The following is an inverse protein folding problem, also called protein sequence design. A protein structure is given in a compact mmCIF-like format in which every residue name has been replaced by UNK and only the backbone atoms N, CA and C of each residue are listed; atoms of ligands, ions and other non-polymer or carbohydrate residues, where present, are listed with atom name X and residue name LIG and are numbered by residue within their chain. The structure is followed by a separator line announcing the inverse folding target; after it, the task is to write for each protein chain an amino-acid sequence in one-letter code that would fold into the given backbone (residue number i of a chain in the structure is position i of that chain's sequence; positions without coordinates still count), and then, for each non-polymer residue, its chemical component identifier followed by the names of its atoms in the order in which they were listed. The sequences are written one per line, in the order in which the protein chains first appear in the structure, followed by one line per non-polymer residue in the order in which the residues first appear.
data_IF_993226677181
#
_entry.id   IF_993226677181
#
_cell.length_a   1.000
_cell.length_b   1.000
_cell.length_c   1.000
_cell.angle_alpha   90.00
_cell.angle_beta   90.00
_cell.angle_gamma   90.00
#
_symmetry.space_group_name_H-M   'P 1'
#
loop_
_entity.id
_entity.type
_entity.pdbx_description
1 polymer ?
#
# COMPACT_ATOMS: atom_id res chain seq x y z
N UNK A 1 16.84 9.51 5.31
CA UNK A 1 16.82 8.68 4.52
C UNK A 1 16.96 9.27 3.07
N UNK A 2 18.29 8.82 2.43
CA UNK A 2 18.54 9.36 0.92
C UNK A 2 16.84 9.10 0.04
N UNK A 3 16.71 10.01 -0.79
CA UNK A 3 15.48 9.77 -1.62
C UNK A 3 13.82 10.75 -0.97
N UNK A 4 14.28 11.13 0.59
CA UNK A 4 12.82 11.07 1.34
C UNK A 4 12.81 12.97 0.76
N UNK A 5 11.38 13.34 0.25
CA UNK A 5 10.99 14.99 0.34
C UNK A 5 11.48 15.63 1.19
N UNK A 6 11.40 15.28 2.60
CA UNK A 6 11.41 15.27 4.12
C UNK A 6 12.02 14.41 4.99
N UNK A 7 12.50 15.26 6.38
CA UNK A 7 12.42 14.59 7.43
C UNK A 7 11.13 15.19 8.71
N UNK A 8 10.30 15.89 8.25
CA UNK A 8 9.70 16.69 9.20
C UNK A 8 8.46 15.75 9.67
N UNK A 9 8.27 15.50 11.07
CA UNK A 9 6.92 14.35 11.85
C UNK A 9 5.69 14.73 10.45
N UNK A 10 5.50 15.70 10.18
CA UNK A 10 4.02 15.86 9.47
C UNK A 10 4.24 15.68 7.98
N UNK A 11 3.35 14.76 7.48
CA UNK A 11 3.22 14.42 6.58
C UNK A 11 1.89 15.23 5.52
N UNK A 12 1.39 16.14 4.95
CA UNK A 12 0.06 17.09 4.77
C UNK A 12 -0.57 16.78 3.54
N UNK A 13 0.19 16.52 2.47
CA UNK A 13 -0.29 15.99 1.26
C UNK A 13 -0.40 17.20 0.34
N UNK A 14 -0.92 18.02 -0.98
CA UNK A 14 -0.48 18.49 -2.07
C UNK A 14 1.21 18.63 -2.33
N UNK A 15 1.61 19.59 -2.20
CA UNK A 15 3.39 19.42 -2.28
C UNK A 15 3.77 18.42 -1.37
N UNK A 16 3.43 18.12 -0.76
CA UNK A 16 3.89 16.84 0.73
C UNK A 16 3.44 15.50 0.44
N UNK A 17 2.97 15.03 -0.58
CA UNK A 17 2.31 13.97 -1.06
C UNK A 17 2.96 13.05 -0.13
N UNK A 18 2.23 12.04 0.75
CA UNK A 18 2.54 10.72 1.43
C UNK A 18 3.28 10.13 0.31
N UNK A 19 2.28 9.42 -1.06
CA UNK A 19 3.31 8.83 -1.95
C UNK A 19 4.69 8.99 -2.38
N UNK A 20 5.22 10.32 -2.11
CA UNK A 20 6.39 10.87 -2.29
C UNK A 20 7.17 10.61 -1.48
N UNK A 21 7.03 10.54 -0.05
CA UNK A 21 7.74 9.63 1.20
C UNK A 21 7.60 8.23 1.08
N UNK A 22 7.00 7.17 1.07
CA UNK A 22 6.83 6.11 0.55
C UNK A 22 7.59 5.01 -0.20
N UNK A 23 7.50 6.07 -1.24
CA UNK A 23 8.34 5.53 -2.77
C UNK A 23 10.23 5.28 -2.17
N UNK A 24 11.29 5.87 -1.52
CA UNK A 24 11.94 5.53 -1.77
C UNK A 24 12.05 4.78 -0.16
N UNK A 25 11.37 4.41 0.27
CA UNK A 25 11.53 3.33 1.54
C UNK A 25 11.06 2.11 1.13
N UNK A 26 9.61 2.00 0.33
CA UNK A 26 9.77 0.66 -0.48
C UNK A 26 10.67 0.54 -1.10
N UNK A 27 11.47 1.16 -2.26
CA UNK A 27 12.90 0.82 -2.63
C UNK A 27 13.61 0.24 -2.12
N UNK A 28 13.81 0.75 -0.92
CA UNK A 28 14.78 0.10 0.07
C UNK A 28 14.51 -0.95 1.36
N UNK A 29 13.24 -1.84 0.94
CA UNK A 29 13.14 -2.36 1.79
C UNK A 29 12.77 -3.62 1.43
N UNK A 30 13.02 -4.67 2.43
CA UNK A 30 12.48 -6.19 2.31
C UNK A 30 11.75 -6.89 1.78
N UNK A 31 10.67 -6.08 2.77
CA UNK A 31 9.88 -6.43 3.50
C UNK A 31 8.98 -5.01 3.57
N UNK A 32 7.58 -5.39 3.08
CA UNK A 32 6.46 -4.01 3.34
C UNK A 32 5.03 -4.86 3.79
N UNK A 33 4.59 -4.42 4.56
CA UNK A 33 3.35 -4.68 5.35
C UNK A 33 2.11 -3.31 5.23
N UNK A 34 1.40 -3.72 4.28
CA UNK A 34 0.12 -2.43 4.36
C UNK A 34 -1.13 -2.73 5.01
N UNK A 35 -1.10 -2.34 6.44
CA UNK A 35 -2.80 -2.57 6.56
C UNK A 35 -3.54 -1.02 6.61
N UNK A 36 -4.53 -1.00 5.43
CA UNK A 36 -4.81 0.30 4.84
C UNK A 36 -6.85 -0.31 5.09
N UNK A 37 -7.50 0.37 5.21
CA UNK A 37 -9.29 0.67 5.43
C UNK A 37 -9.63 0.06 4.09
N UNK A 38 -9.45 0.46 2.82
CA UNK A 38 -9.73 0.74 1.53
C UNK A 38 -8.20 0.60 0.42
N UNK A 39 -8.50 0.37 -0.62
CA UNK A 39 -7.94 0.34 -1.68
C UNK A 39 -8.62 0.51 -2.94
N UNK A 40 -8.09 1.97 -3.08
CA UNK A 40 -8.95 2.64 -4.46
C UNK A 40 -7.67 2.47 -6.08
N UNK A 41 -8.19 2.55 -7.32
CA UNK A 41 -7.45 2.09 -8.49
C UNK A 41 -6.19 3.29 -8.33
N UNK A 42 -6.55 4.24 -7.94
CA UNK A 42 -5.47 5.76 -8.37
C UNK A 42 -4.59 5.62 -7.50
N UNK A 43 -5.06 5.45 -6.21
CA UNK A 43 -3.66 4.97 -4.71
C UNK A 43 -3.27 3.79 -5.62
N UNK A 44 -3.97 2.79 -5.57
CA UNK A 44 -2.96 1.65 -5.93
C UNK A 44 -1.71 1.86 -6.80
N UNK A 45 -2.18 2.28 -8.19
CA UNK A 45 -0.97 2.48 -9.09
C UNK A 45 -0.26 3.67 -9.11
N UNK A 46 0.05 4.37 -8.10
CA UNK A 46 1.47 4.90 -7.96
C UNK A 46 2.13 4.62 -6.86
N UNK A 47 1.50 3.71 -6.44
CA UNK A 47 2.86 2.36 -5.84
C UNK A 47 3.02 0.99 -6.31
N UNK A 48 2.05 0.49 -7.28
CA UNK A 48 2.51 -0.37 -8.00
C UNK A 48 3.67 -1.11 -8.63
N UNK A 49 4.72 -0.12 -9.27
CA UNK A 49 5.75 -0.25 -9.45
C UNK A 49 6.46 -0.44 -8.74
N UNK A 50 6.85 0.05 -7.74
CA UNK A 50 7.16 -0.03 -6.81
C UNK A 50 7.20 -0.95 -5.67
N UNK A 51 6.21 -1.61 -5.80
CA UNK A 51 5.95 -2.82 -4.82
C UNK A 51 6.38 -4.01 -5.76
N UNK A 52 6.21 -3.94 -6.80
CA UNK A 52 6.75 -4.84 -8.03
C UNK A 52 8.20 -5.23 -8.01
N UNK A 53 8.95 -3.78 -8.12
CA UNK A 53 10.40 -3.71 -7.86
C UNK A 53 10.66 -4.76 -6.88
N UNK A 54 10.15 -4.29 -5.34
CA UNK A 54 10.16 -5.02 -3.99
C UNK A 54 10.47 -6.48 -4.52
N UNK A 55 9.45 -7.02 -4.81
CA UNK A 55 9.27 -8.37 -5.26
C UNK A 55 9.95 -8.37 -5.87
N UNK A 56 10.48 -7.84 -6.96
CA UNK A 56 11.37 -9.09 -8.28
C UNK A 56 12.63 -8.79 -7.73
N UNK A 57 13.12 -8.14 -6.28
CA UNK A 57 14.67 -8.32 -5.50
C UNK A 57 14.44 -8.83 -4.88
N UNK A 58 13.47 -10.28 -4.38
CA UNK A 58 13.20 -11.42 -3.46
C UNK A 58 12.39 -10.61 -1.84
N UNK A 59 11.54 -9.32 -2.27
CA UNK A 59 11.29 -8.87 -1.50
C UNK A 59 9.95 -9.36 -0.92
N UNK A 60 9.20 -9.34 0.31
CA UNK A 60 7.98 -9.61 0.48
C UNK A 60 6.26 -8.24 0.71
N UNK A 61 5.30 -8.41 0.47
CA UNK A 61 4.80 -8.21 0.72
C UNK A 61 3.30 -8.67 1.49
N UNK A 62 2.64 -8.30 2.30
CA UNK A 62 1.83 -8.56 2.68
C UNK A 62 0.59 -7.23 2.62
N UNK A 63 -0.49 -7.27 2.75
CA UNK A 63 -1.67 -6.75 2.47
C UNK A 63 -2.97 -7.01 3.04
N UNK A 64 -3.29 -6.46 4.24
CA UNK A 64 -4.69 -6.27 4.54
C UNK A 64 -5.80 -5.24 4.57
N UNK A 65 -6.39 -5.00 3.93
CA UNK A 65 -8.02 -4.34 3.68
C UNK A 65 -8.65 -4.90 4.02
N UNK A 66 -9.71 -3.73 4.00
CA UNK A 66 -11.48 -4.48 4.42
C UNK A 66 -12.62 -4.03 3.20
N UNK A 67 -13.27 -5.02 3.45
CA UNK A 67 -14.83 -4.43 2.45
C UNK A 67 -15.56 -3.71 3.41
N UNK A 68 -15.55 -2.96 4.42
CA UNK A 68 -16.05 -2.01 5.38
C UNK A 68 -16.46 -0.66 4.16
N UNK A 69 -17.74 -0.61 4.57
CA UNK A 69 -18.50 0.34 3.67
C UNK A 69 -18.65 -0.10 2.29
N UNK A 70 -18.23 -0.91 2.01
CA UNK A 70 -17.75 -1.33 0.29
C UNK A 70 -16.99 -0.44 -1.08
N UNK A 71 -16.25 0.48 -0.07
CA UNK A 71 -15.54 1.26 -0.84
C UNK A 71 -13.59 1.10 -1.49
N UNK A 72 -12.93 -0.35 -1.23
CA UNK A 72 -11.96 -1.08 -1.25
C UNK A 72 -12.70 -1.48 -2.81
N UNK A 73 -12.08 -0.50 -4.29
CA UNK A 73 -12.63 -1.45 -5.56
C UNK A 73 -11.84 -2.74 -5.65
N UNK A 74 -13.08 -3.57 -6.60
CA UNK A 74 -12.22 -4.42 -7.36
C UNK A 74 -11.12 -4.55 -7.73
N UNK A 75 -11.07 -3.35 -8.90
CA UNK A 75 -10.01 -2.98 -9.70
C UNK A 75 -8.80 -2.85 -9.19
N UNK A 76 -8.80 -2.29 -7.89
CA UNK A 76 -7.72 -2.34 -7.22
C UNK A 76 -7.45 -3.82 -6.51
N UNK A 77 -7.95 -4.43 -6.23
CA UNK A 77 -7.51 -5.68 -5.86
C UNK A 77 -6.96 -6.66 -7.03
N UNK A 78 -7.64 -6.37 -7.86
CA UNK A 78 -7.30 -7.61 -9.08
C UNK A 78 -5.89 -6.95 -9.48
N UNK A 79 -5.34 -5.31 -9.70
CA UNK A 79 -4.08 -5.24 -9.88
C UNK A 79 -3.03 -5.40 -8.75
N UNK A 80 -3.41 -5.72 -7.34
CA UNK A 80 -2.37 -6.10 -6.49
C UNK A 80 -2.69 -7.69 -6.39
N UNK A 81 -3.91 -8.56 -6.72
CA UNK A 81 -3.45 -9.90 -7.26
C UNK A 81 -2.49 -10.09 -8.63
N UNK A 82 -2.65 -8.94 -9.62
CA UNK A 82 -1.58 -9.51 -10.90
C UNK A 82 -0.11 -9.14 -10.45
N UNK A 83 0.20 -8.58 -9.16
CA UNK A 83 1.61 -8.62 -8.89
C UNK A 83 2.22 -9.93 -8.69
N UNK A 84 3.70 -10.31 -8.98
CA UNK A 84 4.38 -11.83 -9.13
C UNK A 84 5.58 -11.31 -7.97
N UNK A 85 6.08 -12.66 -7.25
CA UNK A 85 6.47 -12.76 -6.74
C UNK A 85 6.06 -13.53 -5.21
N UNK A 86 6.61 -13.15 -3.68
CA UNK A 86 6.04 -13.21 -2.39
C UNK A 86 5.24 -12.50 -2.00
N UNK A 87 4.08 -12.72 -2.17
CA UNK A 87 3.12 -11.76 -2.00
C UNK A 87 2.08 -12.60 -1.00
N UNK A 88 1.15 -11.86 -0.16
CA UNK A 88 -0.41 -12.03 0.91
C UNK A 88 -0.90 -11.08 0.53
N UNK A 89 -2.15 -11.12 0.64
CA UNK A 89 -3.21 -10.53 0.33
C UNK A 89 -4.71 -10.98 1.02
N UNK A 90 -4.78 -10.19 1.68
CA UNK A 90 -5.79 -10.26 2.89
C UNK A 90 -7.16 -9.47 3.25
N UNK A 91 -8.90 -9.86 3.02
CA UNK A 91 -9.45 -9.11 2.91
C UNK A 91 -10.53 -9.05 4.61
N UNK A 92 -10.12 -8.32 5.07
CA UNK A 92 -11.20 -8.13 6.58
C UNK A 92 -12.70 -8.20 5.99
N UNK A 93 -13.26 -8.76 6.56
CA UNK A 93 -14.90 -9.16 6.79
C UNK A 93 -15.55 -8.26 7.73
N UNK A 94 -15.96 -7.17 7.41
CA UNK A 94 -16.43 -6.14 8.32
C UNK A 94 -18.00 -6.37 8.24
N UNK A 95 -18.10 -7.25 8.91
CA UNK A 95 -19.66 -7.78 9.10
C UNK A 95 -20.45 -7.15 10.15
N UNK A 96 -19.41 -6.99 11.70
CA UNK A 96 -19.84 -6.42 13.30
C UNK A 96 -19.28 -5.51 13.27
N UNK A 97 -17.82 -5.06 13.01
CA UNK A 97 -16.84 -4.53 13.52
C UNK A 97 -16.24 -3.57 12.21
N UNK A 98 -16.14 -2.42 12.41
CA UNK A 98 -15.60 -1.21 11.20
C UNK A 98 -13.59 -1.76 11.29
N UNK A 99 -13.24 -1.96 10.18
CA UNK A 99 -11.89 -1.71 9.54
C UNK A 99 -11.74 -0.77 9.39
N UNK A 100 -10.74 -0.04 9.71
CA UNK A 100 -10.34 1.70 9.49
C UNK A 100 -9.05 2.00 9.35
N UNK A 101 -8.16 0.83 9.80
CA UNK A 101 -6.98 1.10 9.73
C UNK A 101 -6.05 1.98 8.79
N UNK A 102 -4.74 2.37 8.79
CA UNK A 102 -3.59 3.49 8.26
C UNK A 102 -2.48 3.12 8.21
N UNK A 103 -1.96 1.70 7.81
CA UNK A 103 -0.57 1.70 8.53
C UNK A 103 0.61 1.33 7.12
#
# INVERSE_FOLDING_TARGET
MPGLPHDRALISGSDDALHAHLRPLIDQSTAVDLSVSFLMTSGVRLVLPHLQDLLSRDGRLRVLTGDYLDVTEPAALRLMTDLTGARHLFVFRASRMPFHPKA
#
